data_IF_310772280200
#
_entry.id   IF_310772280200
#
_cell.length_a   1.000
_cell.length_b   1.000
_cell.length_c   1.000
_cell.angle_alpha   90.00
_cell.angle_beta   90.00
_cell.angle_gamma   90.00
#
_symmetry.space_group_name_H-M   'P 1'
#
loop_
_entity.id
_entity.type
_entity.pdbx_description
1 polymer ?
#
# COMPACT_ATOMS: atom_id res chain seq x y z
N UNK A 1 -5.35 3.53 27.77
CA UNK A 1 -6.74 2.98 28.32
C UNK A 1 -7.09 1.07 28.59
N UNK A 2 -6.71 0.86 27.62
CA UNK A 2 -7.13 -0.90 27.37
C UNK A 2 -6.51 -1.82 28.97
N UNK A 3 -5.50 -1.19 29.76
CA UNK A 3 -5.14 -1.86 30.65
C UNK A 3 -5.29 -1.42 32.17
N UNK A 4 -6.75 0.05 31.94
CA UNK A 4 -6.43 0.73 33.56
C UNK A 4 -5.86 1.64 33.11
N UNK A 5 -4.51 1.82 32.69
CA UNK A 5 -3.52 2.61 32.59
C UNK A 5 -4.00 4.28 31.41
N UNK A 6 -3.61 5.48 32.06
CA UNK A 6 -3.18 6.36 31.44
C UNK A 6 -1.90 6.23 30.09
N UNK A 7 -2.48 6.58 29.11
CA UNK A 7 -1.76 7.15 28.21
C UNK A 7 -0.31 7.96 28.62
N UNK A 8 -0.34 8.89 29.22
CA UNK A 8 0.46 9.47 29.56
C UNK A 8 1.21 9.12 30.34
N UNK A 9 0.95 7.91 31.17
CA UNK A 9 1.94 6.86 32.33
C UNK A 9 2.27 5.80 31.23
N UNK A 10 1.87 5.27 29.99
CA UNK A 10 2.60 4.07 29.74
C UNK A 10 3.49 4.34 28.61
N UNK A 11 2.89 5.43 27.28
CA UNK A 11 3.90 5.59 26.27
C UNK A 11 5.28 6.36 26.99
N UNK A 12 5.52 7.52 28.23
CA UNK A 12 7.23 7.32 28.75
C UNK A 12 7.60 6.18 28.87
N UNK A 13 7.63 5.20 29.84
CA UNK A 13 8.03 4.14 30.11
C UNK A 13 8.41 2.89 28.68
N UNK A 14 7.37 3.13 27.86
CA UNK A 14 7.48 2.51 26.47
C UNK A 14 8.42 2.97 25.78
N UNK A 15 8.52 4.18 25.88
CA UNK A 15 9.76 5.06 25.12
C UNK A 15 11.32 4.97 25.57
N UNK A 16 10.92 4.60 27.15
CA UNK A 16 12.02 4.23 28.17
C UNK A 16 12.55 3.64 27.66
N UNK A 17 11.60 1.97 27.66
CA UNK A 17 12.27 0.48 27.24
C UNK A 17 12.80 0.41 26.02
N UNK A 18 12.51 1.48 24.98
CA UNK A 18 12.89 0.92 23.42
C UNK A 18 14.16 1.69 23.83
N UNK A 19 14.38 2.65 23.89
CA UNK A 19 15.68 3.70 24.57
C UNK A 19 17.27 2.67 25.19
N UNK A 20 16.87 2.30 26.27
CA UNK A 20 17.73 1.59 26.87
C UNK A 20 17.91 0.34 26.22
N UNK A 21 17.19 -0.18 25.69
CA UNK A 21 17.67 -1.92 25.02
C UNK A 21 17.52 -1.63 23.59
N UNK A 22 17.60 -0.49 23.02
CA UNK A 22 18.05 -0.18 21.33
C UNK A 22 16.70 -1.12 20.98
N UNK A 23 15.55 -0.51 21.22
CA UNK A 23 14.78 -1.74 20.09
C UNK A 23 13.79 -0.77 19.38
N UNK A 24 13.01 -1.61 18.96
CA UNK A 24 11.90 -0.40 17.83
C UNK A 24 10.75 -0.66 19.03
N UNK A 25 10.34 1.00 18.52
CA UNK A 25 9.49 1.55 19.57
C UNK A 25 8.17 0.96 19.24
N UNK A 26 7.68 0.47 18.35
CA UNK A 26 6.29 -0.40 18.32
C UNK A 26 6.52 -1.98 19.03
N UNK A 27 7.50 -2.39 18.99
CA UNK A 27 8.03 -4.19 19.98
C UNK A 27 7.76 -3.94 21.15
N UNK A 28 8.56 -2.08 21.25
CA UNK A 28 8.60 -2.21 22.97
C UNK A 28 6.92 -2.01 23.54
N UNK A 29 6.31 -1.25 23.13
CA UNK A 29 5.21 -0.71 23.49
C UNK A 29 4.16 -2.30 23.35
N UNK A 30 4.28 -2.78 22.65
CA UNK A 30 3.53 -4.13 22.41
C UNK A 30 3.92 -5.35 23.04
N UNK A 31 5.64 -5.34 23.78
CA UNK A 31 6.18 -5.84 24.73
C UNK A 31 5.54 -5.80 25.92
N UNK A 32 5.57 -4.23 26.77
CA UNK A 32 5.30 -3.89 27.79
C UNK A 32 3.68 -3.86 28.11
N UNK A 33 3.45 -4.16 26.93
CA UNK A 33 1.64 -4.27 26.93
C UNK A 33 1.27 -5.64 27.33
N UNK A 34 2.20 -6.64 27.07
CA UNK A 34 1.64 -8.32 27.60
C UNK A 34 2.58 -8.52 28.81
N UNK A 35 3.62 -7.52 29.01
CA UNK A 35 3.88 -7.81 30.53
C UNK A 35 3.16 -7.14 31.61
N UNK A 36 2.69 -6.29 31.49
CA UNK A 36 1.66 -5.60 32.45
C UNK A 36 0.24 -6.09 32.44
N UNK A 37 0.05 -7.12 31.04
CA UNK A 37 -1.10 -7.21 30.93
C UNK A 37 -1.32 -8.57 32.09
N UNK A 38 -0.13 -9.66 31.92
CA UNK A 38 0.07 -10.41 32.88
C UNK A 38 0.06 -9.84 34.01
N UNK A 39 1.16 -9.18 34.50
CA UNK A 39 1.16 -8.25 35.90
C UNK A 39 -0.41 -8.01 36.67
N UNK A 40 -1.31 -6.97 35.74
CA UNK A 40 -2.35 -7.15 36.26
C UNK A 40 -3.57 -8.25 36.16
N UNK A 41 -3.04 -8.95 35.76
CA UNK A 41 -3.64 -10.43 35.83
C UNK A 41 -5.26 -10.22 34.27
N UNK A 42 -4.65 -9.74 33.67
CA UNK A 42 -5.89 -9.20 32.89
C UNK A 42 -5.49 -9.90 31.35
N UNK A 43 -6.28 -10.62 30.60
CA UNK A 43 -6.13 -11.25 29.48
C UNK A 43 -6.24 -10.61 28.12
N UNK A 44 -5.15 -10.20 27.40
CA UNK A 44 -5.25 -9.97 26.10
C UNK A 44 -5.67 -10.48 25.07
N UNK A 45 -6.68 -10.60 24.59
CA UNK A 45 -7.75 -11.98 23.71
C UNK A 45 -7.49 -10.95 22.79
N UNK A 46 -7.93 -11.52 21.29
CA UNK A 46 -8.40 -10.96 20.09
C UNK A 46 -9.62 -10.29 20.09
N UNK A 47 -10.88 -11.01 20.72
CA UNK A 47 -11.84 -10.99 21.40
C UNK A 47 -11.65 -9.23 22.05
N UNK A 48 -10.90 -9.07 22.48
CA UNK A 48 -10.77 -8.17 23.45
C UNK A 48 -10.37 -6.53 23.02
N UNK A 49 -9.58 -7.06 21.93
CA UNK A 49 -9.15 -6.57 21.13
C UNK A 49 -10.02 -5.35 19.92
N UNK A 50 -10.93 -6.30 19.78
CA UNK A 50 -11.86 -6.09 18.57
C UNK A 50 -13.07 -5.28 19.78
N UNK A 51 -13.29 -5.67 20.56
CA UNK A 51 -14.17 -4.76 21.53
C UNK A 51 -13.83 -3.13 21.72
N UNK A 52 -12.58 -3.07 22.30
CA UNK A 52 -12.04 -1.78 21.75
C UNK A 52 -12.66 -1.18 19.91
N UNK A 53 -11.35 -1.60 19.63
CA UNK A 53 -11.85 -1.33 18.19
C UNK A 53 -13.41 -0.59 17.86
N UNK A 54 -14.62 -1.44 18.29
CA UNK A 54 -15.78 -1.09 18.11
C UNK A 54 -15.90 0.24 18.84
N UNK A 55 -14.98 0.38 19.64
CA UNK A 55 -15.67 2.23 20.60
C UNK A 55 -14.56 2.91 20.23
N UNK A 56 -14.07 2.39 19.19
CA UNK A 56 -12.67 3.64 18.82
C UNK A 56 -14.02 4.78 17.23
N UNK A 57 -13.69 6.27 17.71
CA UNK A 57 -14.51 7.12 17.24
C UNK A 57 -14.00 7.39 15.72
N UNK A 58 -14.51 7.11 14.68
CA UNK A 58 -14.16 7.98 13.43
C UNK A 58 -14.66 9.36 13.49
N UNK A 59 -13.46 9.56 12.53
CA UNK A 59 -13.74 10.89 11.76
C UNK A 59 -15.09 11.72 11.48
N UNK A 60 -15.55 12.39 10.98
CA UNK A 60 -16.85 12.61 10.07
C UNK A 60 -16.53 12.14 9.19
N UNK A 61 -17.86 11.92 8.62
CA UNK A 61 -18.07 11.49 7.15
C UNK A 61 -17.08 10.25 6.96
N UNK A 62 -16.62 9.38 7.64
CA UNK A 62 -15.62 8.22 7.81
C UNK A 62 -16.74 6.62 7.52
N UNK A 63 -17.65 7.01 7.86
CA UNK A 63 -18.89 5.77 8.13
C UNK A 63 -19.39 5.77 6.50
N UNK A 64 -19.49 6.46 5.79
CA UNK A 64 -19.68 6.42 4.41
C UNK A 64 -18.96 6.88 3.21
N UNK A 65 -17.84 7.17 3.85
CA UNK A 65 -16.74 7.32 2.97
C UNK A 65 -16.46 5.81 1.93
N UNK A 66 -16.29 5.11 2.15
CA UNK A 66 -15.86 4.17 0.99
C UNK A 66 -16.93 3.84 0.42
N UNK A 67 -18.23 3.72 0.47
CA UNK A 67 -19.19 4.17 -0.31
C UNK A 67 -19.49 4.83 -1.48
N UNK A 68 -19.05 5.80 -1.13
CA UNK A 68 -19.10 7.04 -1.76
C UNK A 68 -18.18 6.81 -2.58
N UNK A 69 -16.78 6.43 -2.21
CA UNK A 69 -14.99 6.61 -3.02
C UNK A 69 -16.06 5.65 -4.14
N UNK A 70 -16.40 4.73 -4.02
CA UNK A 70 -16.41 3.15 -4.53
C UNK A 70 -17.69 3.31 -5.70
N UNK A 71 -18.54 4.37 -5.33
CA UNK A 71 -19.44 4.82 -6.47
C UNK A 71 -19.40 5.51 -7.31
N UNK A 72 -18.60 6.41 -6.92
CA UNK A 72 -17.90 7.34 -7.93
C UNK A 72 -17.04 6.82 -8.94
N UNK A 73 -15.97 6.06 -8.57
CA UNK A 73 -15.14 5.58 -8.56
C UNK A 73 -16.11 4.44 -10.03
N UNK A 74 -16.83 3.79 -9.73
CA UNK A 74 -17.60 2.96 -11.14
C UNK A 74 -18.33 3.69 -11.52
N UNK A 75 -18.91 4.98 -11.27
CA UNK A 75 -19.32 5.42 -12.62
C UNK A 75 -18.78 6.50 -13.50
N UNK A 76 -17.36 6.23 -12.91
CA UNK A 76 -16.18 6.80 -14.14
C UNK A 76 -15.67 5.66 -14.88
N UNK A 77 -15.99 4.35 -14.50
CA UNK A 77 -15.07 3.08 -14.95
C UNK A 77 -13.99 2.72 -14.15
N UNK A 78 -14.14 3.11 -12.48
CA UNK A 78 -12.84 2.56 -12.05
C UNK A 78 -13.14 2.12 -10.91
N UNK A 79 -12.84 0.74 -10.53
CA UNK A 79 -12.91 -0.01 -9.63
C UNK A 79 -11.65 0.28 -8.29
N UNK A 80 -12.19 0.65 -7.41
CA UNK A 80 -11.43 1.25 -6.12
C UNK A 80 -11.60 0.34 -4.76
N UNK A 81 -10.12 -0.03 -4.66
CA UNK A 81 -9.87 -0.98 -3.30
C UNK A 81 -9.23 -0.46 -2.53
N UNK A 82 -9.50 -0.66 -0.88
CA UNK A 82 -9.01 0.06 0.23
C UNK A 82 -8.11 -0.75 1.09
N UNK A 83 -7.04 -0.25 1.69
CA UNK A 83 -5.93 -1.09 1.97
C UNK A 83 -5.49 -0.40 3.52
N UNK A 84 -5.40 -0.56 4.50
CA UNK A 84 -4.97 -0.23 6.12
C UNK A 84 -3.31 -0.92 5.90
N UNK A 85 -2.62 0.23 6.00
CA UNK A 85 -1.26 -0.01 6.43
C UNK A 85 -0.72 1.10 8.19
N UNK A 86 -0.72 0.57 9.03
CA UNK A 86 -1.08 0.74 10.66
C UNK A 86 0.02 0.80 11.35
N UNK A 87 0.19 1.20 12.44
CA UNK A 87 1.60 0.67 13.06
C UNK A 87 0.56 1.20 14.39
N UNK A 88 -0.80 0.82 14.27
CA UNK A 88 -1.63 0.59 15.20
C UNK A 88 -1.43 -1.14 15.78
N UNK A 89 -2.44 -1.81 16.38
CA UNK A 89 -3.32 -3.23 16.01
C UNK A 89 -4.08 -3.31 14.99
N UNK A 90 -3.41 -4.47 14.57
CA UNK A 90 -4.51 -5.12 13.57
C UNK A 90 -6.31 -5.53 14.29
N UNK A 91 -6.28 -5.94 15.41
CA UNK A 91 -6.90 -6.53 16.03
C UNK A 91 -7.85 -5.05 16.28
N UNK A 92 -7.61 -4.30 17.03
CA UNK A 92 -8.60 -3.12 16.75
C UNK A 92 -8.81 -2.89 15.73
N UNK A 93 -8.41 -2.56 14.81
CA UNK A 93 -8.70 -1.91 13.52
C UNK A 93 -9.88 -3.45 12.90
N UNK A 94 -9.92 -4.42 12.90
CA UNK A 94 -10.53 -5.38 12.32
C UNK A 94 -12.10 -5.20 13.17
N UNK A 95 -11.55 -4.93 14.91
CA UNK A 95 -13.01 -4.48 15.46
C UNK A 95 -14.06 -3.24 15.05
N UNK A 96 -13.52 -2.68 14.67
CA UNK A 96 -14.13 -1.62 13.71
C UNK A 96 -14.99 -1.90 12.42
N UNK A 97 -16.19 -1.10 13.10
CA UNK A 97 -17.33 -1.21 11.37
C UNK A 97 -16.99 -1.02 10.37
N UNK A 98 -15.60 0.08 10.27
CA UNK A 98 -15.19 -0.20 8.75
C UNK A 98 -14.43 -1.13 8.31
N UNK A 99 -13.79 -2.09 9.05
CA UNK A 99 -12.94 -3.19 8.43
C UNK A 99 -13.43 -3.60 7.16
N UNK A 100 -15.06 -3.63 6.84
CA UNK A 100 -15.32 -4.73 5.95
C UNK A 100 -14.90 -4.10 4.44
N UNK A 101 -14.32 -2.64 4.41
CA UNK A 101 -14.20 -2.03 3.46
C UNK A 101 -12.66 -2.26 2.66
N UNK A 102 -12.01 -2.93 3.90
CA UNK A 102 -10.91 -2.88 2.96
C UNK A 102 -10.63 -4.41 2.62
N UNK A 103 -9.96 -4.41 1.43
CA UNK A 103 -9.29 -5.39 1.03
C UNK A 103 -7.89 -6.44 1.65
N UNK A 104 -7.19 -5.38 2.72
CA UNK A 104 -6.60 -6.02 2.93
C UNK A 104 -6.04 -4.67 4.64
N UNK A 105 -5.46 -5.82 5.82
CA UNK A 105 -5.30 -4.50 6.75
C UNK A 105 -4.05 -5.41 7.62
N UNK A 106 -2.80 -4.35 6.95
CA UNK A 106 -1.88 -4.46 7.50
C UNK A 106 -1.38 -3.73 8.37
N UNK A 107 -0.93 -3.95 9.53
CA UNK A 107 -0.91 -3.50 10.89
C UNK A 107 -0.14 -3.95 11.81
N UNK A 108 0.79 -4.08 12.60
CA UNK A 108 0.92 -4.45 14.11
C UNK A 108 0.12 -5.35 14.63
N UNK A 109 0.51 -6.89 14.81
CA UNK A 109 -0.42 -7.70 15.24
C UNK A 109 0.49 -8.96 16.15
N UNK A 110 -0.59 -9.79 17.13
CA UNK A 110 0.00 -10.29 17.90
C UNK A 110 -0.32 -12.31 17.43
N UNK A 111 1.19 -12.63 17.94
CA UNK A 111 0.67 -14.19 18.04
C UNK A 111 -0.10 -14.59 19.20
N UNK A 112 -0.89 -15.12 19.04
CA UNK A 112 -1.75 -15.76 20.01
C UNK A 112 -1.79 -17.18 20.43
N UNK A 113 -1.46 -17.75 22.18
CA UNK A 113 -1.30 -18.95 22.80
C UNK A 113 -2.83 -19.84 22.39
N UNK A 114 -2.57 -20.81 22.13
CA UNK A 114 -3.75 -22.07 22.69
C UNK A 114 -4.95 -21.67 23.11
N UNK A 115 -5.03 -20.34 24.43
CA UNK A 115 -5.85 -20.04 25.23
C UNK A 115 -6.24 -18.85 24.11
N UNK A 116 -5.62 -18.00 23.02
CA UNK A 116 -6.21 -17.13 22.83
C UNK A 116 -5.45 -15.54 23.15
N UNK A 117 -4.48 -16.12 24.04
CA UNK A 117 -4.15 -15.06 24.80
C UNK A 117 -2.90 -13.84 24.14
N UNK A 118 -3.07 -13.05 23.81
CA UNK A 118 -1.62 -12.34 23.21
C UNK A 118 -0.33 -12.90 23.88
N UNK A 119 0.77 -13.46 23.35
CA UNK A 119 2.03 -14.03 23.68
C UNK A 119 3.14 -12.73 23.48
N UNK A 120 3.64 -12.61 21.75
CA UNK A 120 4.39 -12.27 20.88
C UNK A 120 4.01 -11.26 20.18
N UNK A 121 4.59 -10.53 19.83
CA UNK A 121 4.47 -9.37 18.89
C UNK A 121 4.89 -10.45 17.35
N UNK A 122 3.90 -10.82 16.47
CA UNK A 122 3.98 -11.46 15.18
C UNK A 122 4.63 -10.72 14.33
N UNK A 123 3.92 -9.31 14.19
CA UNK A 123 4.06 -8.49 12.90
C UNK A 123 4.23 -6.78 13.79
N UNK A 124 5.57 -6.12 13.99
CA UNK A 124 5.29 -4.93 13.73
C UNK A 124 5.52 -3.54 12.62
N UNK A 125 4.59 -3.05 12.61
CA UNK A 125 4.49 -2.05 11.36
C UNK A 125 5.11 -0.52 11.99
N UNK A 126 6.44 0.07 11.12
CA UNK A 126 6.70 0.88 11.55
C UNK A 126 7.62 2.07 10.33
N UNK A 127 7.69 3.04 10.53
CA UNK A 127 8.44 3.88 9.35
C UNK A 127 8.78 3.13 7.98
N UNK A 128 10.23 2.57 7.84
CA UNK A 128 10.36 2.46 6.25
C UNK A 128 9.99 1.32 6.55
N UNK A 129 9.67 -0.22 6.84
CA UNK A 129 8.83 -1.29 6.57
C UNK A 129 7.52 -0.99 6.37
N UNK A 130 6.91 0.30 6.46
CA UNK A 130 5.30 0.18 6.28
C UNK A 130 5.76 0.08 4.33
N UNK A 131 6.61 0.49 3.93
CA UNK A 131 7.09 0.63 2.26
C UNK A 131 6.40 -0.54 1.65
N UNK A 132 7.57 -1.58 2.49
CA UNK A 132 6.94 -3.58 1.74
C UNK A 132 5.47 -3.65 1.34
N UNK A 133 4.06 -2.67 1.83
CA UNK A 133 3.12 -3.63 1.80
C UNK A 133 2.66 -2.67 0.60
N UNK A 134 3.30 -0.96 0.29
CA UNK A 134 3.21 -0.69 -0.94
C UNK A 134 3.68 -1.21 -2.10
N UNK A 135 4.46 -1.94 -1.88
CA UNK A 135 4.99 -3.25 -2.94
C UNK A 135 4.35 -4.23 -3.00
N UNK A 136 3.84 -4.70 -1.69
CA UNK A 136 2.67 -5.73 -2.36
C UNK A 136 1.32 -5.59 -2.69
N UNK A 137 0.86 -4.44 -2.26
CA UNK A 137 -0.52 -4.06 -3.27
C UNK A 137 -0.34 -3.63 -4.40
N UNK A 138 0.75 -3.08 -4.78
CA UNK A 138 1.48 -2.78 -6.32
C UNK A 138 1.47 -4.05 -6.99
N UNK A 139 2.17 -5.28 -6.39
CA UNK A 139 2.68 -6.17 -7.37
C UNK A 139 1.20 -7.34 -7.02
N UNK A 140 0.36 -7.46 -6.14
CA UNK A 140 -0.60 -8.51 -6.29
C UNK A 140 -0.32 -9.57 -5.24
N UNK A 141 0.90 -9.16 -4.09
CA UNK A 141 1.46 -10.37 -3.45
C UNK A 141 0.94 -10.01 -2.42
N UNK A 142 -0.26 -10.50 -1.92
CA UNK A 142 -0.86 -10.01 -0.71
C UNK A 142 -0.09 -10.58 1.16
N UNK A 143 0.06 -11.71 0.67
CA UNK A 143 1.10 -12.22 1.82
C UNK A 143 2.01 -11.69 2.54
N UNK A 144 2.19 -12.24 3.82
CA UNK A 144 3.49 -10.83 4.14
C UNK A 144 4.46 -12.14 4.38
N UNK A 145 4.33 -13.38 4.10
CA UNK A 145 5.52 -14.53 4.29
C UNK A 145 5.93 -14.65 2.80
N UNK A 146 5.31 -14.39 1.95
CA UNK A 146 5.47 -14.48 0.33
C UNK A 146 6.73 -13.88 0.06
N UNK A 147 7.73 -13.90 -0.13
CA UNK A 147 9.14 -13.57 -0.40
C UNK A 147 9.31 -13.10 -2.07
N UNK A 148 8.22 -13.48 -2.97
CA UNK A 148 8.27 -12.92 -4.21
C UNK A 148 8.21 -11.52 -4.45
N UNK A 149 7.73 -10.67 -2.98
CA UNK A 149 7.68 -9.26 -3.25
C UNK A 149 8.93 -8.68 -3.84
N UNK A 150 10.33 -9.34 -3.66
CA UNK A 150 11.36 -9.23 -4.42
C UNK A 150 11.51 -9.08 -5.52
N UNK A 151 10.63 -10.02 -6.24
CA UNK A 151 10.70 -10.47 -7.48
C UNK A 151 10.69 -9.26 -8.47
N UNK A 152 11.88 -8.92 -10.03
CA UNK A 152 11.39 -8.05 -10.59
C UNK A 152 10.42 -8.37 -11.17
N UNK A 153 9.27 -7.36 -11.42
CA UNK A 153 8.32 -7.14 -12.30
C UNK A 153 8.28 -5.97 -12.86
N UNK A 154 8.47 -5.95 -14.39
CA UNK A 154 7.50 -4.81 -14.96
C UNK A 154 5.82 -4.26 -14.77
N UNK A 155 6.66 -3.49 -14.85
CA UNK A 155 5.51 -1.97 -14.58
C UNK A 155 4.06 -2.14 -15.02
N UNK A 156 4.33 -2.46 -16.53
CA UNK A 156 2.89 -3.46 -17.04
C UNK A 156 2.24 -4.13 -16.60
N UNK A 157 3.40 -5.01 -15.70
CA UNK A 157 2.32 -6.41 -14.98
C UNK A 157 2.25 -6.21 -13.36
N UNK A 158 2.00 -4.68 -12.98
CA UNK A 158 1.47 -4.26 -11.76
C UNK A 158 0.08 -4.33 -11.62
N UNK A 159 -0.36 -5.29 -10.31
CA UNK A 159 -1.45 -5.43 -9.89
C UNK A 159 -2.46 -4.06 -9.95
N UNK A 160 -1.77 -2.99 -9.17
CA UNK A 160 -2.23 -1.82 -9.25
C UNK A 160 -1.09 -0.96 -9.83
N UNK A 161 -1.09 -0.21 -10.93
CA UNK A 161 0.28 0.56 -11.01
C UNK A 161 0.20 1.51 -10.33
N UNK A 162 1.50 2.27 -9.62
CA UNK A 162 1.55 3.17 -8.79
C UNK A 162 1.06 4.37 -9.11
N UNK A 163 0.83 4.70 -10.50
CA UNK A 163 0.24 6.11 -10.45
C UNK A 163 -0.89 5.53 -10.16
N UNK A 164 -1.72 4.76 -10.04
CA UNK A 164 -3.19 4.74 -9.66
C UNK A 164 -3.31 4.51 -8.15
N UNK A 165 -2.09 4.55 -7.32
CA UNK A 165 -2.47 4.38 -5.70
C UNK A 165 -2.64 5.86 -4.96
N UNK A 166 -3.24 6.24 -4.50
CA UNK A 166 -3.45 7.26 -3.13
C UNK A 166 -3.02 7.13 -1.96
N UNK A 167 -2.37 7.38 -1.55
CA UNK A 167 -1.75 7.44 0.55
C UNK A 167 -2.37 8.70 0.99
N UNK A 168 -2.91 8.49 2.10
CA UNK A 168 -3.67 9.38 3.30
C UNK A 168 -3.15 8.92 4.30
N UNK A 169 -2.25 9.91 4.87
CA UNK A 169 -1.66 9.70 6.05
C UNK A 169 -1.20 10.98 6.93
N UNK A 170 -1.60 10.75 8.20
CA UNK A 170 -1.21 11.84 9.39
C UNK A 170 0.22 11.60 10.49
N UNK A 171 0.95 11.12 10.05
CA UNK A 171 1.53 10.54 11.05
C UNK A 171 2.96 10.41 10.71
N UNK A 172 4.10 10.95 10.98
CA UNK A 172 5.68 10.86 10.63
C UNK A 172 6.18 9.37 10.16
N UNK A 173 5.16 8.23 10.44
CA UNK A 173 5.28 6.71 10.08
C UNK A 173 5.17 6.79 8.87
N UNK A 174 4.01 7.57 8.27
CA UNK A 174 3.71 7.68 6.80
C UNK A 174 4.68 8.04 5.93
N UNK A 175 5.31 9.16 6.21
CA UNK A 175 6.77 10.20 5.63
C UNK A 175 6.99 9.19 4.48
N UNK A 176 7.76 7.74 4.51
CA UNK A 176 8.38 6.69 3.49
C UNK A 176 7.37 6.47 2.29
N UNK A 177 6.16 6.16 3.05
CA UNK A 177 5.38 5.08 2.29
C UNK A 177 4.89 6.66 1.13
N UNK A 178 4.57 8.17 1.50
CA UNK A 178 4.23 9.11 0.77
C UNK A 178 4.82 9.50 -0.29
N UNK A 179 6.29 9.75 0.04
CA UNK A 179 7.44 9.83 -0.49
C UNK A 179 7.49 9.06 -1.23
N UNK A 180 7.66 7.43 -1.21
CA UNK A 180 7.57 6.43 -2.21
C UNK A 180 6.16 6.32 -3.14
N UNK A 181 5.11 6.54 -3.00
CA UNK A 181 4.23 6.42 -3.58
C UNK A 181 3.93 7.85 -4.71
N UNK A 182 4.17 9.03 -4.29
CA UNK A 182 4.34 10.85 -5.15
C UNK A 182 5.52 10.37 -5.40
N UNK A 183 7.01 10.03 -5.50
CA UNK A 183 8.05 9.59 -6.42
C UNK A 183 8.00 8.35 -7.49
N UNK A 184 6.57 7.64 -7.75
CA UNK A 184 6.33 6.89 -8.56
C UNK A 184 4.91 7.15 -9.69
N UNK A 185 4.74 8.77 -9.00
CA UNK A 185 3.69 9.30 -9.79
C UNK A 185 2.37 9.16 -9.49
N UNK A 186 1.79 8.42 -8.53
CA UNK A 186 1.10 8.10 -7.51
C UNK A 186 0.43 9.68 -6.62
N UNK A 187 -0.54 9.43 -5.90
CA UNK A 187 -0.75 10.91 -4.79
C UNK A 187 -1.09 10.44 -3.28
N UNK A 188 -0.21 11.01 -3.31
CA UNK A 188 0.07 11.46 -1.27
C UNK A 188 -0.76 12.52 -1.15
N UNK A 189 -1.70 12.58 0.29
CA UNK A 189 -2.21 13.50 0.58
C UNK A 189 -1.62 13.17 2.53
N UNK A 190 -1.58 14.53 3.05
CA UNK A 190 -1.36 14.99 4.33
C UNK A 190 -2.62 15.16 5.04
N UNK A 191 -3.03 14.91 5.94
CA UNK A 191 -3.98 15.11 6.90
C UNK A 191 -4.16 15.57 8.04
N UNK A 192 -4.88 16.67 8.68
CA UNK A 192 -4.26 17.03 10.11
C UNK A 192 -5.81 16.62 10.63
N UNK A 193 -5.87 16.96 12.26
CA UNK A 193 -7.13 16.78 12.84
C UNK A 193 -7.60 18.19 12.76
N UNK A 194 -8.95 18.29 12.22
CA UNK A 194 -9.71 19.59 12.61
C UNK A 194 -9.83 20.68 13.85
N UNK A 195 -9.80 19.66 14.66
CA UNK A 195 -10.26 20.21 16.26
C UNK A 195 -8.63 20.79 16.53
N UNK A 196 -7.09 20.54 16.49
CA UNK A 196 -6.18 20.68 16.93
C UNK A 196 -5.64 21.67 15.86
N UNK A 197 -6.15 21.66 14.53
CA UNK A 197 -5.59 22.76 13.23
C UNK A 197 -4.51 23.04 13.43
N UNK A 198 -3.28 21.88 13.86
CA UNK A 198 -2.13 21.95 13.52
C UNK A 198 -1.17 21.80 12.07
N UNK A 199 -1.13 23.20 11.46
CA UNK A 199 -0.80 22.68 9.95
C UNK A 199 0.49 22.55 9.57
N UNK A 200 1.45 22.78 10.44
CA UNK A 200 3.25 22.77 10.66
C UNK A 200 3.34 22.02 9.75
N UNK A 201 3.39 20.44 10.05
CA UNK A 201 3.31 19.49 9.62
C UNK A 201 3.34 19.16 8.28
N UNK A 202 2.08 19.42 8.10
CA UNK A 202 1.78 19.20 6.22
C UNK A 202 2.06 20.29 5.75
N UNK A 203 2.61 21.53 5.66
CA UNK A 203 2.90 22.25 5.34
C UNK A 203 4.11 22.02 5.10
N UNK A 204 5.14 21.28 5.89
CA UNK A 204 6.11 21.36 5.95
C UNK A 204 6.78 19.96 4.76
N UNK A 205 5.83 19.17 4.93
CA UNK A 205 5.68 18.06 4.02
C UNK A 205 5.44 18.07 2.22
N UNK A 206 4.70 19.36 2.29
CA UNK A 206 3.81 19.60 0.89
C UNK A 206 5.51 20.74 0.46
N UNK A 207 6.22 21.51 1.19
CA UNK A 207 7.11 21.90 0.65
C UNK A 207 8.81 21.77 0.55
N UNK A 208 8.48 20.65 1.46
CA UNK A 208 9.62 18.72 1.10
C UNK A 208 9.27 17.95 -0.07
N UNK A 209 7.95 18.28 -0.71
CA UNK A 209 7.57 17.14 -2.01
C UNK A 209 7.19 16.16 -1.37
N UNK A 210 7.09 15.81 -0.25
CA UNK A 210 6.84 14.36 0.17
C UNK A 210 5.09 14.33 0.06
N UNK A 211 4.08 15.30 -0.21
CA UNK A 211 2.90 14.76 -0.44
C UNK A 211 2.59 15.98 -1.72
N UNK A 212 1.31 15.94 -2.32
CA UNK A 212 0.96 16.45 -3.39
C UNK A 212 -0.62 17.43 -3.00
N UNK A 213 -0.78 16.81 -1.92
CA UNK A 213 -2.44 17.63 -1.28
C UNK A 213 -2.38 17.53 0.36
N UNK A 214 -2.93 18.25 1.06
CA UNK A 214 -3.41 18.45 2.28
C UNK A 214 -4.93 18.87 2.70
N UNK A 215 -5.48 18.05 3.61
CA UNK A 215 -6.95 18.55 4.10
C UNK A 215 -7.02 18.12 5.54
N UNK A 216 -8.08 18.95 6.09
CA UNK A 216 -8.45 18.39 7.57
C UNK A 216 -9.19 16.95 7.02
N UNK A 217 -8.75 16.24 8.30
CA UNK A 217 -9.43 14.47 8.24
C UNK A 217 -10.77 14.83 8.62
N UNK A 218 -11.54 15.63 7.90
CA UNK A 218 -12.95 15.39 7.09
C UNK A 218 -13.40 14.81 6.09
N UNK A 219 -14.00 13.56 6.05
CA UNK A 219 -14.15 12.56 5.18
C UNK A 219 -15.72 12.70 4.66
N UNK A 220 -16.91 13.84 4.87
CA UNK A 220 -17.64 14.07 4.31
C UNK A 220 -18.00 14.39 2.86
N UNK A 221 -19.11 14.59 2.46
CA UNK A 221 -19.27 14.56 1.14
C UNK A 221 -18.94 16.18 0.36
N UNK A 222 -19.06 17.07 0.97
CA UNK A 222 -18.53 18.29 0.66
C UNK A 222 -17.31 18.64 1.26
N UNK A 223 -16.52 17.73 1.69
CA UNK A 223 -15.31 17.93 2.43
C UNK A 223 -14.25 18.39 0.91
N UNK A 224 -12.83 19.22 1.45
CA UNK A 224 -11.90 19.20 0.46
C UNK A 224 -11.12 18.22 -0.35
N UNK A 225 -11.47 17.01 0.79
CA UNK A 225 -10.21 15.78 0.93
C UNK A 225 -11.39 14.65 -0.25
N UNK A 226 -12.37 14.58 -0.33
CA UNK A 226 -13.65 14.78 -1.26
C UNK A 226 -13.24 14.74 -2.28
N UNK A 227 -13.54 16.38 -2.42
CA UNK A 227 -13.23 17.05 -4.02
C UNK A 227 -12.09 16.39 -4.75
N UNK A 228 -11.18 16.04 -3.95
CA UNK A 228 -9.78 15.79 -4.32
C UNK A 228 -9.37 14.59 -4.49
N UNK A 229 -10.19 13.57 -3.91
CA UNK A 229 -10.10 12.40 -4.38
C UNK A 229 -10.98 12.40 -5.75
N UNK A 230 -12.18 12.89 -5.80
CA UNK A 230 -12.80 12.69 -7.42
C UNK A 230 -12.07 13.20 -8.39
N UNK A 231 -10.99 14.27 -8.19
CA UNK A 231 -10.08 14.76 -9.23
C UNK A 231 -9.12 13.64 -9.38
N UNK A 232 -8.62 13.07 -8.75
CA UNK A 232 -7.86 11.68 -8.93
C UNK A 232 -8.38 10.50 -9.43
N UNK A 233 -9.81 10.49 -9.26
CA UNK A 233 -10.25 9.10 -10.17
C UNK A 233 -10.65 9.65 -11.58
N UNK A 234 -11.16 11.15 -11.31
CA UNK A 234 -11.42 11.22 -13.03
C UNK A 234 -9.88 11.27 -13.78
N UNK A 235 -8.96 11.83 -13.51
CA UNK A 235 -7.29 11.60 -13.85
C UNK A 235 -6.87 10.59 -14.04
N UNK A 236 -7.35 9.56 -13.13
CA UNK A 236 -6.76 8.21 -13.06
C UNK A 236 -7.61 7.52 -14.76
N UNK A 237 -9.19 7.35 -14.62
CA UNK A 237 -9.98 7.37 -15.29
C UNK A 237 -9.62 7.48 -17.22
N UNK A 238 -9.05 9.12 -16.93
CA UNK A 238 -8.87 9.31 -18.06
C UNK A 238 -7.61 8.77 -18.78
N UNK A 239 -6.44 8.65 -17.65
CA UNK A 239 -5.24 8.07 -17.94
C UNK A 239 -5.50 6.72 -18.63
N UNK A 240 -6.03 5.89 -18.03
CA UNK A 240 -6.42 4.18 -18.35
C UNK A 240 -7.12 4.38 -19.90
N UNK A 241 -8.29 5.43 -19.69
CA UNK A 241 -8.52 5.51 -21.50
C UNK A 241 -7.74 5.76 -22.73
N UNK A 242 -6.61 6.75 -22.22
CA UNK A 242 -5.36 7.34 -23.08
C UNK A 242 -5.04 5.71 -23.38
N UNK A 243 -4.32 5.26 -22.50
CA UNK A 243 -4.09 4.07 -21.98
C UNK A 243 -3.83 2.91 -23.02
N UNK A 244 -5.21 2.55 -23.01
CA UNK A 244 -6.20 1.92 -23.97
C UNK A 244 -6.16 1.96 -25.34
N UNK A 245 -6.14 3.41 -26.08
CA UNK A 245 -6.20 3.56 -27.46
C UNK A 245 -4.48 3.66 -27.26
N UNK A 246 -3.52 3.37 -26.42
CA UNK A 246 -2.38 3.60 -26.91
C UNK A 246 -2.29 1.86 -27.33
N UNK A 247 -2.52 0.94 -26.45
CA UNK A 247 -2.06 -0.51 -26.17
C UNK A 247 -2.18 -1.03 -28.17
N UNK A 248 -3.13 -1.01 -29.06
CA UNK A 248 -3.21 -1.81 -29.84
C UNK A 248 -1.94 -1.10 -30.59
N UNK A 249 -1.71 0.08 -30.68
CA UNK A 249 -0.53 0.89 -31.45
C UNK A 249 0.95 0.37 -31.15
N UNK A 250 0.88 0.17 -29.87
CA UNK A 250 2.12 -0.19 -29.17
C UNK A 250 2.34 -1.38 -29.76
N UNK A 251 1.34 -2.80 -29.91
CA UNK A 251 1.17 -4.21 -30.29
C UNK A 251 1.67 -4.09 -31.75
N UNK A 252 1.36 -3.19 -32.70
CA UNK A 252 1.19 -3.42 -34.02
C UNK A 252 2.87 -3.16 -34.43
N UNK A 253 3.64 -1.72 -33.28
CA UNK A 253 4.54 -1.82 -33.60
C UNK A 253 5.57 -2.56 -33.60
N UNK A 254 5.31 -3.25 -32.26
CA UNK A 254 6.30 -4.66 -31.63
C UNK A 254 6.23 -5.38 -32.58
N UNK A 255 5.04 -5.34 -33.45
CA UNK A 255 4.86 -6.96 -34.27
C UNK A 255 5.74 -6.38 -35.48
N UNK A 256 5.60 -5.57 -35.93
CA UNK A 256 6.43 -4.65 -37.06
C UNK A 256 8.41 -4.81 -36.93
N UNK A 257 7.92 -4.48 -35.90
CA UNK A 257 9.93 -4.48 -35.03
C UNK A 257 9.93 -6.13 -34.91
N UNK A 258 9.50 -6.97 -34.66
CA UNK A 258 9.53 -8.59 -34.79
C UNK A 258 10.04 -8.62 -36.36
N UNK A 259 8.92 -8.67 -37.48
CA UNK A 259 8.87 -8.83 -38.66
C UNK A 259 10.15 -8.28 -39.26
N UNK A 260 10.70 -7.21 -39.34
CA UNK A 260 12.33 -6.22 -39.18
C UNK A 260 13.14 -7.12 -39.41
N UNK A 261 13.54 -7.42 -37.55
CA UNK A 261 14.44 -8.37 -37.38
C UNK A 261 14.69 -9.45 -37.67
N UNK A 262 14.05 -10.25 -38.33
CA UNK A 262 13.11 -11.46 -38.30
C UNK A 262 13.30 -11.43 -40.20
N UNK A 263 13.18 -10.71 -40.83
CA UNK A 263 13.89 -10.49 -42.23
C UNK A 263 15.51 -10.25 -42.39
N UNK A 264 16.13 -9.48 -41.48
CA UNK A 264 17.36 -9.04 -41.41
C UNK A 264 17.75 -10.62 -41.01
N UNK A 265 17.57 -11.27 -40.06
CA UNK A 265 18.06 -12.79 -39.63
C UNK A 265 18.07 -13.43 -40.81
N UNK A 266 17.16 -14.03 -41.30
CA UNK A 266 17.07 -14.53 -42.66
C UNK A 266 17.67 -14.46 -43.73
N UNK A 267 18.10 -12.74 -43.92
CA UNK A 267 19.30 -12.17 -45.25
C UNK A 267 20.53 -13.03 -44.21
N UNK A 268 20.87 -12.43 -43.29
CA UNK A 268 21.85 -12.92 -42.86
C UNK A 268 22.50 -14.72 -42.86
N UNK A 269 21.13 -15.46 -42.71
CA UNK A 269 21.48 -17.01 -42.93
C UNK A 269 21.51 -17.22 -44.10
N UNK A 270 21.16 -16.53 -44.88
CA UNK A 270 21.67 -16.88 -46.63
C UNK A 270 23.02 -16.21 -47.18
N UNK A 271 23.90 -15.65 -45.89
CA UNK A 271 25.11 -15.55 -45.95
C UNK A 271 25.66 -16.64 -45.84
N UNK A 272 27.50 -16.89 -46.37
CA UNK A 272 28.00 -17.98 -45.68
C UNK A 272 28.47 -17.35 -44.55
N UNK A 273 27.93 -17.78 -43.31
CA UNK A 273 28.46 -18.07 -41.72
C UNK A 273 28.49 -19.62 -41.41
N UNK A 274 29.83 -19.35 -40.08
CA UNK A 274 29.72 -20.69 -39.70
C UNK A 274 28.61 -21.10 -39.00
N UNK A 275 28.70 -22.64 -38.82
CA UNK A 275 27.50 -23.72 -38.62
C UNK A 275 26.40 -23.26 -37.37
N UNK A 276 27.86 -22.97 -36.29
CA UNK A 276 27.57 -22.35 -35.11
C UNK A 276 26.53 -21.02 -34.88
N UNK A 277 27.18 -20.32 -35.55
CA UNK A 277 26.24 -19.17 -35.87
C UNK A 277 24.61 -18.99 -36.85
N UNK A 278 25.03 -20.32 -37.62
CA UNK A 278 23.54 -20.44 -38.22
C UNK A 278 22.49 -21.44 -37.25
N UNK A 279 23.16 -22.29 -36.14
CA UNK A 279 22.06 -22.72 -35.43
C UNK A 279 21.77 -21.49 -34.55
N UNK A 280 22.38 -20.76 -33.60
CA UNK A 280 21.81 -19.36 -32.81
C UNK A 280 20.77 -18.61 -33.45
N UNK A 281 21.14 -18.22 -34.90
CA UNK A 281 20.47 -17.54 -35.52
C UNK A 281 18.52 -17.86 -36.00
N UNK A 282 18.94 -19.22 -35.94
CA UNK A 282 17.83 -19.80 -36.22
C UNK A 282 17.07 -20.19 -34.74
N UNK A 283 17.33 -20.19 -33.93
CA UNK A 283 17.15 -20.49 -32.47
C UNK A 283 16.31 -18.95 -32.26
N UNK A 284 16.82 -18.05 -32.07
CA UNK A 284 16.31 -16.75 -32.37
C UNK A 284 14.89 -16.33 -33.15
N UNK A 285 15.13 -16.53 -34.55
CA UNK A 285 14.44 -17.14 -35.88
C UNK A 285 12.91 -17.92 -34.84
N UNK A 286 13.25 -18.66 -34.15
CA UNK A 286 12.15 -18.95 -34.26
C UNK A 286 11.02 -18.84 -33.19
N UNK A 287 12.30 -18.58 -31.95
CA UNK A 287 11.86 -17.29 -30.33
C UNK A 287 10.87 -16.43 -30.81
N UNK A 288 11.21 -15.79 -31.97
CA UNK A 288 10.85 -14.22 -32.54
C UNK A 288 9.16 -14.45 -33.14
N UNK A 289 8.92 -15.72 -33.91
CA UNK A 289 8.07 -16.63 -34.54
C UNK A 289 6.83 -16.65 -33.29
N UNK A 290 7.25 -17.33 -32.26
CA UNK A 290 6.29 -17.81 -31.34
C UNK A 290 5.82 -16.08 -30.59
N UNK A 291 6.88 -15.62 -30.78
CA UNK A 291 6.51 -14.10 -29.75
C UNK A 291 5.02 -13.59 -30.71
N UNK A 292 5.32 -13.71 -32.14
CA UNK A 292 4.08 -12.67 -33.06
C UNK A 292 2.94 -13.65 -33.25
N UNK A 293 3.05 -15.42 -32.53
CA UNK A 293 2.17 -16.06 -32.90
C UNK A 293 1.02 -15.91 -31.41
N UNK A 294 1.97 -15.41 -30.80
CA UNK A 294 1.08 -15.45 -29.34
C UNK A 294 0.55 -13.66 -29.03
N UNK A 295 0.53 -12.82 -29.72
CA UNK A 295 -0.24 -11.81 -29.64
C UNK A 295 -1.15 -11.25 -30.62
#
# INVERSE_FOLDING_TARGET
PSLGMKPQDFWPESNQLAQDNLMDNNLAWMYQLVVKSKALRKSLSRSYFNQIGGKVPLYNGVGTWFERVNQYGEENGIEVQHYIISSGLKEIIEGNSIARYFSRIYASSYLYSADGVAEWPAQAVNYTNKTQFIFRIAKGIFEEYDEKVNDSMPDANLYIPYENIVYIGDSATDIPCMRLVKSKGGYSIGVFDPEKNKREKVYQLLNDGRINFYAPADYSEDSELFKYIKLVIDQVSINERIKAEQYPLKNQANVYGLYKNMQTMADLMKSAIPQEEHQKLQQELDNMQHQIEGV
#
